data_IF_601591034145
#
_entry.id   IF_601591034145
#
_cell.length_a   1.000
_cell.length_b   1.000
_cell.length_c   1.000
_cell.angle_alpha   90.00
_cell.angle_beta   90.00
_cell.angle_gamma   90.00
#
_symmetry.space_group_name_H-M   'P 1'
#
loop_
_entity.id
_entity.type
_entity.pdbx_description
1 polymer ?
#
# COMPACT_ATOMS: atom_id res chain seq x y z
N UNK A 1 1.72 62.07 19.28
CA UNK A 1 2.63 61.43 17.84
C UNK A 1 3.86 61.57 18.40
N UNK A 2 4.23 60.00 18.50
CA UNK A 2 5.44 59.71 18.75
C UNK A 2 5.55 58.32 18.43
N UNK A 3 6.44 58.32 17.72
CA UNK A 3 6.75 57.17 16.82
C UNK A 3 8.19 56.06 17.26
N UNK A 4 8.19 55.58 17.59
CA UNK A 4 9.55 54.68 18.03
C UNK A 4 10.15 53.77 16.47
N UNK A 5 11.31 54.25 16.36
CA UNK A 5 11.68 53.76 15.12
C UNK A 5 12.02 52.17 15.64
N UNK A 6 11.66 51.15 14.60
CA UNK A 6 12.07 49.91 15.21
C UNK A 6 13.01 49.44 13.87
N UNK A 7 14.22 49.82 14.70
CA UNK A 7 15.43 49.08 14.02
C UNK A 7 15.33 47.53 13.79
N UNK A 8 16.35 47.23 12.50
CA UNK A 8 16.69 45.94 11.99
C UNK A 8 17.83 45.12 12.37
N UNK A 9 17.04 43.94 13.28
CA UNK A 9 18.39 42.68 13.28
C UNK A 9 18.87 42.01 12.05
N UNK A 10 20.07 41.74 11.90
CA UNK A 10 20.79 41.34 11.38
C UNK A 10 21.12 39.44 11.37
N UNK A 11 20.97 39.15 10.60
CA UNK A 11 21.04 37.26 10.81
C UNK A 11 22.43 37.02 11.00
N UNK A 12 22.85 36.22 11.66
CA UNK A 12 24.17 36.14 12.02
C UNK A 12 24.51 34.54 10.74
N UNK A 13 25.86 34.00 10.38
CA UNK A 13 26.27 33.06 9.55
C UNK A 13 26.63 32.08 9.82
N UNK A 14 25.83 31.32 8.77
CA UNK A 14 25.61 29.64 9.18
C UNK A 14 27.29 28.79 9.08
N UNK A 15 27.37 28.41 10.26
CA UNK A 15 28.62 27.59 10.53
C UNK A 15 28.27 26.20 9.40
N UNK A 16 30.05 26.35 8.62
CA UNK A 16 30.32 25.33 7.57
C UNK A 16 30.53 24.29 8.30
N UNK A 17 30.42 22.83 8.38
CA UNK A 17 31.60 21.85 8.12
C UNK A 17 31.15 20.61 9.31
N UNK A 18 31.52 19.53 8.38
CA UNK A 18 31.61 17.93 9.05
C UNK A 18 31.21 17.47 8.18
N UNK A 19 31.70 16.57 7.11
CA UNK A 19 31.88 15.73 6.32
C UNK A 19 32.66 14.56 7.01
N UNK A 20 32.00 13.85 7.41
CA UNK A 20 33.20 12.19 7.63
C UNK A 20 32.62 10.93 7.33
N UNK A 21 32.69 10.87 5.87
CA UNK A 21 32.23 9.78 5.22
C UNK A 21 32.83 8.27 6.26
N UNK A 22 32.39 7.53 6.44
CA UNK A 22 33.17 6.25 7.06
C UNK A 22 33.01 5.12 5.83
N UNK A 23 34.73 5.11 5.63
CA UNK A 23 34.68 3.58 4.15
C UNK A 23 34.38 2.25 4.87
N UNK A 24 34.11 1.56 4.41
CA UNK A 24 34.61 0.19 3.33
C UNK A 24 34.92 -1.07 4.59
N UNK A 25 33.94 -1.76 4.47
CA UNK A 25 34.55 -3.25 3.89
C UNK A 25 33.49 -4.17 2.78
N UNK A 26 34.00 -3.91 1.54
CA UNK A 26 33.23 -5.05 0.81
C UNK A 26 34.60 -6.25 0.71
N UNK A 27 34.14 -6.79 0.89
CA UNK A 27 34.81 -8.53 0.88
C UNK A 27 34.42 -8.73 -0.74
N UNK A 28 35.44 -8.85 -1.97
CA UNK A 28 34.79 -9.60 -3.27
C UNK A 28 35.00 -11.26 -2.93
N UNK A 29 33.98 -12.02 -3.39
CA UNK A 29 34.10 -13.56 -3.91
C UNK A 29 34.52 -13.34 -5.20
N UNK A 30 35.34 -14.48 -5.01
CA UNK A 30 36.23 -14.84 -6.91
C UNK A 30 35.59 -15.13 -7.66
N UNK A 31 35.31 -15.36 -9.02
CA UNK A 31 34.80 -15.68 -10.35
C UNK A 31 34.47 -16.90 -10.46
N UNK A 32 33.25 -17.36 -10.93
CA UNK A 32 33.12 -18.62 -11.51
C UNK A 32 33.74 -19.14 -12.68
N UNK A 33 33.95 -19.88 -13.36
CA UNK A 33 34.53 -20.72 -14.73
C UNK A 33 33.59 -20.77 -15.14
N UNK A 34 33.88 -20.26 -16.51
CA UNK A 34 32.96 -20.02 -17.87
C UNK A 34 33.14 -21.56 -18.74
N UNK A 35 31.71 -21.95 -18.53
CA UNK A 35 31.59 -23.09 -19.60
C UNK A 35 31.97 -22.65 -20.97
N UNK A 36 31.94 -23.49 -21.90
CA UNK A 36 31.95 -22.98 -23.24
C UNK A 36 31.08 -23.58 -23.97
N UNK A 37 30.33 -22.64 -24.92
CA UNK A 37 29.06 -23.16 -25.69
C UNK A 37 29.92 -24.40 -27.14
N UNK A 38 29.09 -25.37 -26.80
CA UNK A 38 29.33 -26.17 -28.29
C UNK A 38 28.31 -25.65 -29.27
N UNK A 39 28.41 -25.38 -30.64
CA UNK A 39 27.84 -25.07 -31.69
C UNK A 39 27.09 -26.68 -32.58
N UNK A 40 26.19 -25.77 -33.26
CA UNK A 40 25.11 -26.86 -33.98
C UNK A 40 25.77 -27.44 -35.64
N UNK A 41 25.93 -28.86 -35.60
CA UNK A 41 26.51 -28.81 -36.73
C UNK A 41 25.48 -29.25 -37.92
N UNK A 42 26.21 -28.74 -38.71
CA UNK A 42 25.27 -28.64 -39.97
C UNK A 42 24.74 -30.00 -40.79
N UNK A 43 23.57 -29.97 -41.50
CA UNK A 43 23.31 -31.02 -42.43
C UNK A 43 23.49 -30.86 -43.81
N UNK A 44 23.63 -31.71 -44.39
CA UNK A 44 24.06 -31.73 -45.64
C UNK A 44 23.14 -32.05 -46.97
N UNK A 45 23.01 -31.18 -47.61
CA UNK A 45 22.03 -30.60 -48.80
C UNK A 45 21.64 -32.15 -49.83
N UNK A 46 19.93 -31.92 -49.74
CA UNK A 46 19.55 -32.41 -51.40
C UNK A 46 19.34 -32.53 -52.24
N UNK A 47 19.84 -32.70 -53.32
CA UNK A 47 20.16 -31.80 -54.76
C UNK A 47 18.56 -32.12 -55.69
N UNK A 48 18.38 -30.76 -55.54
CA UNK A 48 17.05 -30.97 -56.62
C UNK A 48 16.62 -31.21 -57.82
N UNK A 49 15.54 -31.59 -58.35
CA UNK A 49 15.37 -32.57 -59.39
C UNK A 49 14.30 -31.21 -60.48
N UNK A 50 14.85 -30.67 -61.45
CA UNK A 50 14.24 -30.56 -61.95
C UNK A 50 13.19 -30.64 -62.61
N UNK A 51 11.68 -30.34 -62.86
CA UNK A 51 10.50 -30.09 -63.66
C UNK A 51 10.57 -28.95 -64.68
N UNK A 52 10.78 -29.60 -65.72
CA UNK A 52 10.23 -28.60 -66.85
C UNK A 52 9.17 -27.59 -67.19
N UNK A 53 9.74 -26.23 -66.63
CA UNK A 53 9.19 -25.29 -67.15
C UNK A 53 8.43 -24.82 -68.41
N UNK A 54 7.59 -25.32 -69.42
CA UNK A 54 7.09 -25.03 -70.06
C UNK A 54 5.89 -25.02 -71.12
N UNK A 55 4.79 -25.76 -69.72
CA UNK A 55 3.21 -25.48 -69.98
C UNK A 55 2.35 -24.84 -69.23
N UNK A 56 2.76 -24.02 -68.35
CA UNK A 56 2.46 -23.73 -66.81
C UNK A 56 1.42 -22.02 -67.11
N UNK A 57 2.26 -21.46 -68.27
CA UNK A 57 2.14 -20.05 -68.24
C UNK A 57 0.82 -19.69 -68.85
N UNK A 58 0.35 -20.03 -70.23
CA UNK A 58 -1.07 -19.91 -70.09
C UNK A 58 -2.53 -20.55 -69.17
N UNK A 59 -2.56 -21.06 -68.48
CA UNK A 59 -3.09 -21.82 -67.72
C UNK A 59 -3.65 -21.48 -66.14
N UNK A 60 -2.19 -20.49 -65.92
CA UNK A 60 -2.27 -19.50 -65.06
C UNK A 60 -3.32 -18.04 -65.05
N UNK A 61 -2.78 -17.79 -66.15
CA UNK A 61 -3.32 -16.52 -66.66
C UNK A 61 -4.78 -16.45 -67.17
N UNK A 62 -5.37 -17.56 -67.72
CA UNK A 62 -6.61 -18.43 -67.81
C UNK A 62 -7.34 -18.24 -66.60
N UNK A 63 -6.75 -18.80 -65.45
CA UNK A 63 -7.40 -18.73 -64.25
C UNK A 63 -7.66 -17.65 -63.39
N UNK A 64 -6.89 -16.56 -63.38
CA UNK A 64 -6.38 -14.84 -63.14
C UNK A 64 -7.75 -14.48 -63.84
N UNK A 65 -7.69 -14.07 -64.80
CA UNK A 65 -8.47 -13.68 -65.45
C UNK A 65 -9.74 -14.09 -65.03
N UNK A 66 -10.41 -15.44 -65.08
CA UNK A 66 -11.74 -16.24 -64.48
C UNK A 66 -12.40 -15.60 -63.46
N UNK A 67 -11.20 -15.78 -62.09
CA UNK A 67 -11.44 -15.42 -61.13
C UNK A 67 -11.31 -13.66 -60.93
N UNK A 68 -10.41 -12.99 -61.73
CA UNK A 68 -10.96 -11.68 -61.76
C UNK A 68 -12.21 -11.21 -62.20
N UNK A 69 -12.81 -11.93 -63.18
CA UNK A 69 -14.56 -11.86 -63.94
C UNK A 69 -15.14 -12.30 -62.85
N UNK A 70 -14.72 -13.53 -62.44
CA UNK A 70 -15.74 -13.88 -60.83
C UNK A 70 -15.91 -12.86 -59.83
N UNK A 71 -15.08 -12.34 -59.55
CA UNK A 71 -15.11 -11.10 -58.34
C UNK A 71 -15.73 -10.07 -58.31
N UNK A 72 -15.72 -9.68 -59.76
CA UNK A 72 -16.53 -8.34 -60.44
C UNK A 72 -18.23 -8.48 -60.56
N UNK A 73 -18.55 -9.72 -60.64
CA UNK A 73 -19.98 -10.53 -60.88
C UNK A 73 -20.32 -10.56 -59.38
N UNK A 74 -19.74 -10.34 -58.32
CA UNK A 74 -20.22 -10.80 -56.55
C UNK A 74 -20.26 -9.68 -56.50
N UNK A 75 -20.23 -8.42 -56.48
CA UNK A 75 -19.84 -6.75 -56.01
C UNK A 75 -21.03 -6.50 -55.67
N UNK A 76 -22.22 -7.11 -56.55
CA UNK A 76 -23.37 -6.34 -56.13
C UNK A 76 -24.65 -7.36 -56.02
N UNK A 77 -25.04 -7.50 -55.16
CA UNK A 77 -26.32 -7.91 -54.14
C UNK A 77 -26.28 -8.59 -52.89
N UNK A 78 -26.62 -7.32 -52.13
CA UNK A 78 -26.88 -7.90 -50.42
C UNK A 78 -25.94 -6.86 -49.20
N UNK A 79 -26.19 -5.74 -49.06
CA UNK A 79 -25.84 -5.73 -47.86
C UNK A 79 -26.92 -6.07 -47.06
N UNK A 80 -25.95 -6.62 -46.16
CA UNK A 80 -27.01 -7.76 -45.17
C UNK A 80 -27.48 -6.81 -44.12
N UNK A 81 -28.59 -7.36 -43.83
CA UNK A 81 -29.95 -6.20 -42.88
C UNK A 81 -29.10 -6.26 -41.65
N UNK A 82 -28.57 -4.63 -41.03
CA UNK A 82 -28.57 -4.79 -39.62
C UNK A 82 -29.21 -5.53 -39.23
N UNK A 83 -28.44 -6.49 -37.99
CA UNK A 83 -29.39 -7.29 -36.98
C UNK A 83 -30.56 -6.52 -36.78
N UNK A 84 -31.59 -6.68 -36.47
CA UNK A 84 -32.46 -5.80 -35.64
C UNK A 84 -32.12 -6.50 -34.04
N UNK A 85 -32.19 -5.50 -33.13
CA UNK A 85 -31.70 -5.80 -31.82
C UNK A 85 -33.44 -6.86 -31.46
N UNK A 86 -32.61 -8.27 -31.36
CA UNK A 86 -33.19 -9.56 -30.99
C UNK A 86 -33.83 -8.65 -29.64
N UNK A 87 -35.11 -8.98 -29.02
CA UNK A 87 -35.70 -8.86 -28.20
C UNK A 87 -34.82 -9.45 -27.14
N UNK A 88 -34.30 -8.97 -26.33
CA UNK A 88 -33.35 -9.65 -24.82
C UNK A 88 -35.35 -10.15 -24.01
N UNK A 89 -35.44 -11.24 -24.28
CA UNK A 89 -36.16 -12.43 -23.39
C UNK A 89 -35.49 -12.19 -21.99
N UNK A 90 -36.52 -11.14 -20.85
CA UNK A 90 -35.66 -12.06 -19.69
C UNK A 90 -36.25 -13.64 -19.60
N UNK A 91 -35.00 -13.39 -18.40
CA UNK A 91 -35.01 -15.21 -18.01
C UNK A 91 -34.87 -16.35 -18.93
N UNK A 92 -33.97 -16.72 -19.80
CA UNK A 92 -33.18 -17.96 -19.68
C UNK A 92 -32.78 -17.99 -18.46
N UNK A 93 -33.07 -18.58 -17.37
CA UNK A 93 -31.65 -19.24 -16.04
C UNK A 93 -30.51 -19.05 -16.48
N UNK A 94 -29.97 -17.91 -15.90
CA UNK A 94 -28.73 -17.17 -15.46
C UNK A 94 -27.77 -18.38 -15.76
N UNK A 95 -26.82 -17.92 -16.43
CA UNK A 95 -25.41 -18.15 -16.15
C UNK A 95 -24.93 -18.22 -15.18
N UNK A 96 -25.19 -19.25 -14.31
CA UNK A 96 -24.87 -19.60 -12.64
C UNK A 96 -23.23 -20.09 -12.43
N UNK A 97 -22.78 -20.30 -13.43
CA UNK A 97 -21.46 -20.65 -13.01
C UNK A 97 -20.50 -19.97 -14.17
N UNK A 98 -19.26 -19.64 -13.66
CA UNK A 98 -18.20 -19.35 -14.96
C UNK A 98 -17.65 -20.41 -16.24
N UNK A 99 -18.05 -22.19 -15.70
CA UNK A 99 -17.59 -22.97 -16.57
C UNK A 99 -18.79 -23.07 -17.88
N UNK A 100 -19.82 -22.21 -17.72
CA UNK A 100 -21.20 -22.40 -18.34
C UNK A 100 -20.93 -21.48 -20.40
N UNK A 101 -19.43 -20.76 -19.80
CA UNK A 101 -19.15 -19.97 -20.76
C UNK A 101 -17.58 -20.59 -21.41
N UNK A 102 -16.97 -20.62 -19.99
CA UNK A 102 -15.39 -20.88 -20.04
C UNK A 102 -14.96 -22.05 -19.70
N UNK A 103 -14.25 -22.87 -20.79
CA UNK A 103 -14.20 -24.36 -20.45
C UNK A 103 -12.76 -24.53 -19.91
N UNK A 104 -11.82 -23.38 -19.97
CA UNK A 104 -10.38 -23.08 -19.19
C UNK A 104 -10.47 -21.66 -18.31
N UNK A 105 -10.43 -21.72 -17.31
CA UNK A 105 -10.56 -20.55 -16.61
C UNK A 105 -8.96 -19.86 -16.44
N UNK A 106 -8.12 -21.11 -16.29
CA UNK A 106 -6.52 -20.35 -16.77
C UNK A 106 -5.95 -19.91 -17.70
N UNK A 107 -7.09 -19.53 -18.40
CA UNK A 107 -6.52 -19.09 -20.30
C UNK A 107 -5.32 -17.72 -19.63
N UNK A 108 -6.51 -16.46 -19.11
CA UNK A 108 -6.09 -15.32 -19.13
C UNK A 108 -4.77 -15.48 -18.53
N UNK A 109 -4.12 -16.23 -17.65
CA UNK A 109 -3.35 -16.06 -16.75
C UNK A 109 -2.32 -16.91 -17.33
N UNK A 110 -2.14 -17.66 -17.89
CA UNK A 110 -1.44 -17.89 -19.22
C UNK A 110 -0.87 -17.51 -20.17
N UNK A 111 -1.44 -16.49 -20.32
CA UNK A 111 -1.35 -15.79 -21.64
C UNK A 111 -0.95 -14.26 -21.35
N UNK A 112 -1.23 -14.06 -20.30
CA UNK A 112 -0.24 -12.98 -19.30
C UNK A 112 0.67 -13.56 -18.06
N UNK A 113 1.14 -13.96 -18.02
CA UNK A 113 2.20 -14.62 -17.10
C UNK A 113 2.77 -13.81 -15.99
N UNK A 114 2.49 -13.03 -15.36
CA UNK A 114 2.54 -12.31 -14.51
C UNK A 114 2.38 -12.46 -12.83
N UNK A 115 1.73 -13.74 -13.09
CA UNK A 115 1.28 -14.78 -11.97
C UNK A 115 1.20 -16.18 -11.96
N UNK A 116 1.76 -16.85 -11.09
CA UNK A 116 2.03 -18.53 -11.30
C UNK A 116 0.87 -18.96 -10.20
N UNK A 117 -0.12 -18.76 -10.82
CA UNK A 117 -1.68 -19.38 -10.03
C UNK A 117 -1.99 -20.28 -11.17
N UNK A 118 -2.94 -21.23 -10.60
CA UNK A 118 -4.17 -21.91 -10.99
C UNK A 118 -5.32 -22.22 -10.19
N UNK A 119 -6.60 -22.22 -10.81
CA UNK A 119 -7.80 -22.61 -10.51
C UNK A 119 -7.57 -23.89 -9.65
N UNK A 120 -7.20 -24.58 -10.47
CA UNK A 120 -6.90 -25.93 -10.30
C UNK A 120 -6.51 -26.60 -8.77
N UNK A 121 -5.44 -25.93 -8.40
CA UNK A 121 -4.41 -25.90 -7.32
C UNK A 121 -5.35 -25.34 -6.11
N UNK A 122 -6.15 -24.12 -6.36
CA UNK A 122 -6.65 -24.11 -5.27
C UNK A 122 -7.79 -24.47 -4.94
N UNK A 123 -8.80 -25.10 -5.93
CA UNK A 123 -9.76 -26.13 -5.61
C UNK A 123 -9.25 -27.23 -5.14
N UNK A 124 -8.52 -27.86 -5.82
CA UNK A 124 -7.82 -29.11 -4.38
C UNK A 124 -7.20 -29.03 -3.25
N UNK A 125 -7.44 -27.68 -2.61
CA UNK A 125 -7.14 -27.45 -1.05
C UNK A 125 -8.54 -27.42 -0.65
N UNK A 126 -9.80 -27.74 -0.95
CA UNK A 126 -11.34 -27.07 -0.61
C UNK A 126 -11.51 -25.58 -0.78
N UNK A 127 -10.80 -24.64 -1.66
CA UNK A 127 -11.63 -23.59 -2.24
C UNK A 127 -12.42 -23.77 -3.03
N UNK A 128 -13.62 -23.72 -2.89
CA UNK A 128 -14.74 -24.06 -3.97
C UNK A 128 -15.63 -22.91 -4.10
N UNK A 129 -15.76 -22.25 -2.81
CA UNK A 129 -16.77 -20.72 -3.56
C UNK A 129 -16.12 -19.77 -4.25
N UNK A 130 -16.63 -19.27 -5.00
CA UNK A 130 -15.83 -18.34 -6.20
C UNK A 130 -15.88 -17.16 -5.28
N UNK A 131 -16.55 -16.15 -4.51
CA UNK A 131 -16.49 -15.39 -3.75
C UNK A 131 -15.66 -15.48 -2.84
N UNK A 132 -15.04 -16.58 -2.29
CA UNK A 132 -13.48 -16.41 -1.54
C UNK A 132 -12.83 -15.15 -2.25
N UNK A 133 -12.42 -15.37 -3.71
CA UNK A 133 -11.49 -14.63 -4.32
C UNK A 133 -12.30 -13.92 -5.44
N UNK A 134 -13.19 -13.62 -6.26
CA UNK A 134 -13.84 -12.91 -6.83
C UNK A 134 -14.90 -12.03 -6.16
N UNK A 135 -14.67 -11.24 -5.11
CA UNK A 135 -15.90 -10.34 -4.28
C UNK A 135 -16.40 -9.38 -5.18
N UNK A 136 -16.07 -9.34 -6.14
CA UNK A 136 -16.48 -8.53 -6.93
C UNK A 136 -17.18 -9.38 -8.65
N UNK A 137 -18.07 -8.70 -9.24
CA UNK A 137 -18.72 -9.06 -10.34
C UNK A 137 -17.25 -9.37 -11.52
N UNK A 138 -17.14 -10.48 -11.72
CA UNK A 138 -15.88 -10.39 -12.90
C UNK A 138 -15.72 -9.55 -13.78
N UNK A 139 -16.75 -9.95 -14.72
CA UNK A 139 -16.63 -9.17 -16.17
C UNK A 139 -18.25 -8.22 -15.72
N UNK A 140 -17.64 -6.61 -16.41
CA UNK A 140 -18.23 -5.68 -16.55
C UNK A 140 -18.14 -5.46 -18.15
N UNK A 141 -18.61 -4.42 -18.86
CA UNK A 141 -19.00 -4.29 -19.98
C UNK A 141 -17.51 -3.85 -20.93
N UNK A 142 -16.90 -2.88 -20.13
CA UNK A 142 -15.70 -2.39 -20.12
C UNK A 142 -14.42 -2.72 -19.40
N UNK A 143 -14.77 -4.00 -18.53
CA UNK A 143 -13.38 -4.34 -17.88
C UNK A 143 -13.64 -5.74 -17.49
N UNK A 144 -12.66 -6.72 -16.84
CA UNK A 144 -12.15 -7.52 -15.90
C UNK A 144 -11.85 -7.25 -14.85
N UNK A 145 -13.04 -7.25 -13.76
CA UNK A 145 -12.24 -6.91 -12.62
C UNK A 145 -11.62 -8.72 -11.95
N UNK A 146 -10.17 -8.48 -11.22
CA UNK A 146 -9.39 -9.39 -11.29
C UNK A 146 -9.22 -9.71 -9.75
N UNK A 147 -8.92 -10.47 -8.82
CA UNK A 147 -9.12 -9.95 -7.52
C UNK A 147 -7.40 -9.35 -6.95
N UNK A 148 -7.12 -8.77 -6.40
CA UNK A 148 -5.71 -8.27 -6.21
C UNK A 148 -5.09 -9.02 -5.10
N UNK A 149 -3.85 -8.24 -4.80
CA UNK A 149 -3.06 -9.22 -3.82
C UNK A 149 -3.39 -9.22 -2.67
N UNK A 150 -4.08 -8.79 -2.36
CA UNK A 150 -4.89 -8.79 -0.56
C UNK A 150 -5.98 -9.94 -0.96
N UNK A 151 -6.37 -10.25 -1.70
CA UNK A 151 -7.50 -11.55 -1.71
C UNK A 151 -6.34 -12.52 -1.55
N UNK A 152 -5.27 -12.49 -1.87
CA UNK A 152 -4.25 -14.10 -1.98
C UNK A 152 -3.47 -14.05 -0.05
N UNK A 153 -3.98 -12.77 -0.03
CA UNK A 153 -3.10 -12.72 1.21
C UNK A 153 -4.10 -12.69 2.68
N UNK A 154 -5.32 -13.04 1.90
CA UNK A 154 -6.38 -13.39 3.23
C UNK A 154 -6.50 -14.70 3.88
N UNK A 155 -5.53 -15.80 2.95
CA UNK A 155 -4.99 -17.22 3.08
C UNK A 155 -3.12 -16.89 3.74
N UNK A 156 -2.70 -16.70 2.61
CA UNK A 156 -1.30 -16.27 2.58
C UNK A 156 -0.62 -15.72 3.11
N UNK A 157 0.86 -15.73 3.79
CA UNK A 157 1.51 -14.80 4.54
C UNK A 157 2.79 -15.22 4.00
N UNK A 158 3.99 -14.26 3.80
CA UNK A 158 4.83 -14.34 3.56
C UNK A 158 5.85 -14.33 4.81
N UNK A 159 5.23 -15.06 5.96
CA UNK A 159 5.89 -15.41 7.17
C UNK A 159 6.39 -16.73 7.03
N UNK A 160 7.42 -16.94 7.71
CA UNK A 160 7.36 -18.63 8.03
C UNK A 160 6.41 -19.29 8.47
N UNK A 161 5.83 -20.72 8.06
CA UNK A 161 4.89 -21.38 8.37
C UNK A 161 3.57 -20.91 7.94
N UNK A 162 3.57 -19.64 7.10
CA UNK A 162 2.62 -19.59 6.71
C UNK A 162 2.25 -20.24 5.34
N UNK A 163 0.60 -20.18 4.60
CA UNK A 163 0.59 -20.89 3.72
C UNK A 163 0.63 -19.80 2.81
N UNK A 164 2.14 -20.92 1.36
CA UNK A 164 2.81 -20.58 0.33
C UNK A 164 3.53 -19.32 1.13
N UNK A 165 4.32 -19.93 2.19
CA UNK A 165 5.22 -19.04 2.75
C UNK A 165 6.58 -19.20 1.95
N UNK A 166 7.47 -17.74 1.99
CA UNK A 166 8.36 -17.76 1.10
C UNK A 166 8.48 -15.98 0.13
N UNK A 167 9.43 -16.55 -0.76
CA UNK A 167 9.71 -15.35 -1.77
C UNK A 167 8.47 -14.77 -2.75
N UNK A 168 8.31 -13.53 -3.10
CA UNK A 168 7.65 -13.26 -4.18
C UNK A 168 7.73 -13.97 -5.03
N UNK A 169 8.49 -14.55 -5.81
CA UNK A 169 9.00 -15.82 -6.70
C UNK A 169 8.38 -16.54 -6.77
N UNK A 170 7.33 -17.17 -5.52
CA UNK A 170 6.85 -18.18 -5.28
C UNK A 170 5.40 -18.17 -6.19
N UNK A 171 4.89 -16.60 -6.26
CA UNK A 171 3.48 -16.80 -7.09
C UNK A 171 3.95 -15.82 -8.56
N UNK A 172 4.76 -14.67 -8.34
CA UNK A 172 5.53 -14.10 -9.34
C UNK A 172 6.84 -14.33 -10.33
N UNK A 173 6.99 -14.36 -11.52
CA UNK A 173 7.80 -14.52 -12.36
C UNK A 173 9.18 -13.60 -11.90
N UNK A 174 10.50 -13.77 -11.44
CA UNK A 174 11.63 -13.03 -11.23
C UNK A 174 12.17 -11.95 -11.41
N UNK A 175 11.86 -11.83 -12.50
CA UNK A 175 12.09 -10.53 -13.72
C UNK A 175 10.73 -9.51 -13.84
N UNK A 176 9.78 -9.64 -12.37
CA UNK A 176 9.21 -8.73 -12.39
C UNK A 176 8.90 -7.67 -11.45
N UNK A 177 9.02 -6.42 -11.59
CA UNK A 177 9.11 -5.54 -10.87
C UNK A 177 7.50 -5.42 -10.09
N UNK A 178 7.80 -5.86 -9.06
CA UNK A 178 6.69 -5.88 -8.08
C UNK A 178 6.33 -4.23 -7.46
N UNK A 179 6.63 -3.50 -7.69
CA UNK A 179 6.10 -2.22 -6.84
C UNK A 179 5.12 -1.78 -7.53
N UNK A 180 4.20 -1.51 -6.75
CA UNK A 180 2.67 -0.90 -7.61
C UNK A 180 3.09 1.06 -8.45
N UNK A 181 2.14 1.00 -9.17
CA UNK A 181 2.50 2.24 -10.31
C UNK A 181 2.72 3.85 -9.06
N UNK A 182 1.80 3.28 -7.71
CA UNK A 182 1.58 4.30 -6.93
C UNK A 182 2.82 5.06 -6.23
N UNK A 183 3.86 4.19 -5.98
CA UNK A 183 5.15 4.51 -5.39
C UNK A 183 6.13 5.03 -6.32
N UNK A 184 5.98 5.14 -7.57
CA UNK A 184 6.51 5.57 -8.47
C UNK A 184 6.10 7.35 -8.77
N UNK A 185 5.05 7.59 -8.09
CA UNK A 185 4.65 9.05 -8.25
C UNK A 185 5.40 10.04 -7.24
N UNK A 186 5.55 11.10 -7.57
CA UNK A 186 6.63 11.99 -6.94
C UNK A 186 5.78 12.62 -5.40
N UNK A 187 4.74 12.51 -5.71
CA UNK A 187 4.12 13.04 -4.66
C UNK A 187 3.67 11.82 -3.44
N UNK A 188 4.02 10.39 -3.48
CA UNK A 188 3.78 9.41 -3.16
C UNK A 188 3.98 9.59 -1.49
N UNK A 189 5.23 10.35 -1.51
CA UNK A 189 5.67 10.99 -0.29
C UNK A 189 5.97 12.70 -0.61
N UNK A 190 5.14 13.08 0.67
CA UNK A 190 4.56 12.96 1.85
C UNK A 190 3.07 12.83 1.79
N UNK A 191 2.72 13.45 0.47
CA UNK A 191 1.13 13.25 0.65
C UNK A 191 0.32 11.90 0.82
N UNK A 192 0.50 11.06 -0.11
CA UNK A 192 -0.66 9.51 -0.56
C UNK A 192 -0.22 8.83 -0.22
N UNK A 193 0.94 8.80 0.49
CA UNK A 193 1.54 7.68 1.46
C UNK A 193 0.26 7.84 2.65
N UNK A 194 0.09 8.74 3.27
CA UNK A 194 -0.65 9.05 4.52
C UNK A 194 -1.68 8.61 3.95
N UNK A 195 -2.19 9.10 3.21
CA UNK A 195 -4.20 8.88 2.55
C UNK A 195 -4.52 7.55 2.42
N UNK A 196 -3.54 6.76 1.90
CA UNK A 196 -3.55 5.55 1.04
C UNK A 196 -3.11 4.62 2.39
N UNK A 197 -2.23 4.65 3.30
CA UNK A 197 -1.89 4.01 4.97
C UNK A 197 -3.10 4.04 5.79
N UNK A 198 -3.73 5.54 5.83
CA UNK A 198 -4.99 5.77 6.42
C UNK A 198 -6.43 4.91 5.93
N UNK A 199 -6.39 5.28 4.71
CA UNK A 199 -7.68 4.01 3.99
C UNK A 199 -7.09 2.77 4.56
N UNK A 200 -6.28 2.02 3.79
CA UNK A 200 -6.75 0.41 4.04
C UNK A 200 -4.61 0.06 4.26
N UNK A 201 -4.18 -0.43 5.63
CA UNK A 201 -3.18 -0.25 5.72
C UNK A 201 -2.67 -1.43 5.79
N UNK A 202 -3.83 -2.21 5.57
CA UNK A 202 -3.48 -4.05 5.08
C UNK A 202 -3.15 -4.05 3.68
N UNK A 203 -3.14 -3.69 2.45
CA UNK A 203 -2.54 -3.46 1.03
C UNK A 203 -1.03 -3.23 1.27
N UNK A 204 -0.25 -2.25 2.48
CA UNK A 204 0.94 -1.86 2.94
C UNK A 204 1.40 -3.49 3.45
N UNK A 205 0.54 -3.72 4.17
CA UNK A 205 1.20 -5.46 5.04
C UNK A 205 1.50 -6.22 4.11
N UNK A 206 0.57 -6.63 2.95
CA UNK A 206 0.82 -7.36 1.90
C UNK A 206 1.85 -7.75 1.47
N UNK A 207 2.95 -6.68 1.27
CA UNK A 207 4.43 -6.32 1.00
C UNK A 207 5.41 -6.47 1.81
N UNK A 208 4.98 -5.57 2.61
CA UNK A 208 5.84 -4.64 3.79
C UNK A 208 5.68 -5.13 5.01
N UNK A 209 6.94 -5.52 5.52
CA UNK A 209 7.21 -5.82 7.02
C UNK A 209 7.32 -4.49 7.69
N UNK A 210 6.95 -5.01 9.31
CA UNK A 210 7.19 -3.62 10.67
C UNK A 210 8.51 -2.66 10.23
N UNK A 211 8.96 -3.47 9.93
CA UNK A 211 10.32 -2.76 9.76
C UNK A 211 10.84 -1.43 8.76
N UNK A 212 9.45 -1.82 7.80
CA UNK A 212 9.33 -0.90 6.63
C UNK A 212 8.84 0.35 6.94
N UNK A 213 7.71 0.19 8.14
CA UNK A 213 6.87 1.27 8.67
C UNK A 213 7.80 1.61 9.57
N UNK A 214 8.60 1.20 10.19
CA UNK A 214 9.66 1.69 11.76
C UNK A 214 10.78 2.71 11.02
N UNK A 215 11.18 2.27 9.84
CA UNK A 215 11.91 3.08 9.52
C UNK A 215 11.76 4.16 9.66
N UNK A 216 11.13 4.69 9.21
CA UNK A 216 10.62 6.59 8.96
C UNK A 216 9.67 6.61 10.23
N UNK A 217 8.40 6.11 10.98
CA UNK A 217 7.54 6.39 11.49
C UNK A 217 8.28 5.80 13.20
N UNK A 218 9.22 4.98 13.25
CA UNK A 218 10.07 5.03 14.71
C UNK A 218 8.91 4.14 15.38
N UNK A 219 7.75 3.89 15.14
CA UNK A 219 6.87 2.83 15.46
C UNK A 219 5.88 1.80 15.12
N UNK A 220 5.34 0.87 15.79
CA UNK A 220 4.85 -0.01 15.36
C UNK A 220 3.47 0.67 14.35
N UNK A 221 2.85 0.03 13.35
CA UNK A 221 2.09 0.88 12.31
C UNK A 221 1.73 -0.32 11.55
N UNK A 222 0.32 -0.66 11.15
CA UNK A 222 -0.75 0.10 12.37
C UNK A 222 -0.87 -0.01 13.70
N UNK A 223 -1.40 0.99 14.84
CA UNK A 223 -0.87 0.94 15.85
C UNK A 223 -1.39 -0.46 16.35
N UNK A 224 -0.80 -1.25 17.33
CA UNK A 224 -1.41 -2.18 18.19
C UNK A 224 -2.62 -1.57 18.89
N UNK A 225 -3.39 -2.68 19.05
CA UNK A 225 -5.06 -2.24 19.68
C UNK A 225 -4.62 -2.03 21.36
N UNK A 226 -5.09 -0.88 21.48
CA UNK A 226 -4.78 0.15 22.84
C UNK A 226 -3.89 0.85 22.95
N UNK A 227 -3.01 1.00 21.94
CA UNK A 227 -1.94 1.92 21.66
C UNK A 227 -2.27 3.31 22.41
N UNK A 228 -3.94 3.78 21.73
CA UNK A 228 -4.38 4.83 22.24
C UNK A 228 -4.34 4.82 23.76
N UNK A 229 -4.41 4.30 24.81
CA UNK A 229 -4.30 4.47 26.17
C UNK A 229 -2.44 4.43 26.81
N UNK A 230 -2.46 3.63 27.78
CA UNK A 230 -1.16 3.85 28.32
C UNK A 230 0.38 4.13 27.20
N UNK A 231 0.09 2.54 26.42
CA UNK A 231 1.27 3.01 25.22
C UNK A 231 1.58 4.06 24.42
N UNK A 232 0.65 5.05 24.46
CA UNK A 232 0.64 6.69 23.45
C UNK A 232 1.77 7.49 24.64
N UNK A 233 0.64 7.51 25.78
CA UNK A 233 1.20 7.82 26.76
C UNK A 233 2.94 7.73 27.45
N UNK A 234 3.18 6.71 27.35
CA UNK A 234 4.55 6.61 27.59
C UNK A 234 5.37 6.71 26.32
N UNK A 235 4.64 6.26 25.19
CA UNK A 235 5.62 7.02 24.38
C UNK A 235 5.70 8.55 23.99
N UNK A 236 4.91 8.91 24.85
CA UNK A 236 4.88 10.73 24.39
C UNK A 236 5.68 11.42 25.32
N UNK A 237 5.77 11.01 26.53
CA UNK A 237 6.83 11.25 27.60
C UNK A 237 8.33 10.64 27.38
N UNK A 238 8.73 9.95 26.44
CA UNK A 238 9.67 9.48 26.24
C UNK A 238 10.17 9.97 25.13
N UNK A 239 9.43 10.31 24.13
CA UNK A 239 9.61 11.24 22.68
C UNK A 239 9.20 12.25 22.44
N UNK A 240 8.58 13.19 22.87
CA UNK A 240 7.54 14.38 22.71
C UNK A 240 7.42 14.98 20.62
N UNK A 241 8.75 14.90 21.04
CA UNK A 241 8.81 15.16 18.92
C UNK A 241 8.72 13.93 17.95
N UNK A 242 8.36 12.82 18.10
CA UNK A 242 7.81 12.26 17.61
C UNK A 242 6.11 12.64 17.47
N UNK A 243 5.73 12.82 18.82
CA UNK A 243 4.41 13.49 18.15
C UNK A 243 4.27 14.32 17.02
N UNK A 244 4.96 15.49 16.89
CA UNK A 244 4.88 16.36 15.50
C UNK A 244 4.81 16.10 14.78
N UNK A 245 5.38 14.59 14.36
CA UNK A 245 5.50 13.90 12.68
C UNK A 245 4.22 13.26 12.77
N UNK A 246 3.69 12.56 13.82
CA UNK A 246 1.84 12.19 13.53
C UNK A 246 1.16 13.12 13.87
N UNK A 247 0.81 14.21 14.47
CA UNK A 247 -0.07 15.12 14.93
C UNK A 247 0.38 16.61 14.83
N UNK A 248 -0.01 17.03 13.74
CA UNK A 248 0.82 18.77 13.38
C UNK A 248 -0.39 19.24 14.12
N UNK A 249 0.54 20.36 15.19
CA UNK A 249 0.22 20.95 16.16
C UNK A 249 0.43 22.47 15.40
N UNK A 250 -1.30 22.36 15.05
CA UNK A 250 -1.63 23.77 15.44
C UNK A 250 -1.52 24.63 15.74
N UNK A 251 -0.90 25.89 15.88
CA UNK A 251 -0.83 27.07 16.68
C UNK A 251 -2.02 26.93 17.69
N UNK A 252 -1.46 27.36 19.19
CA UNK A 252 -2.63 27.02 19.84
C UNK A 252 -3.50 28.39 20.22
N UNK A 253 -4.65 28.06 19.58
CA UNK A 253 -5.55 29.49 19.13
C UNK A 253 -6.83 28.72 20.07
N UNK A 254 -6.84 27.79 20.95
CA UNK A 254 -7.91 26.86 21.02
C UNK A 254 -7.48 25.13 21.56
N UNK A 255 -8.43 24.00 22.19
CA UNK A 255 -7.96 23.14 22.17
C UNK A 255 -7.77 22.66 21.30
N UNK A 256 -6.27 21.75 21.16
CA UNK A 256 -5.57 21.20 20.22
C UNK A 256 -6.55 19.37 20.25
N UNK A 257 -5.71 18.39 18.87
CA UNK A 257 -5.89 17.16 18.73
C UNK A 257 -5.74 16.30 20.11
N UNK A 258 -4.08 16.81 20.98
CA UNK A 258 -4.10 16.39 22.21
C UNK A 258 -5.31 16.26 23.60
N UNK A 259 -5.41 17.82 24.02
CA UNK A 259 -7.14 17.85 25.02
C UNK A 259 -8.16 17.20 24.66
N UNK A 260 -8.34 17.14 22.80
CA UNK A 260 -9.67 16.13 22.82
C UNK A 260 -9.67 15.06 23.57
N UNK A 261 -8.59 14.10 24.10
CA UNK A 261 -8.52 12.74 24.57
C UNK A 261 -7.58 13.11 25.87
N UNK A 262 -6.87 13.86 26.02
CA UNK A 262 -6.32 14.20 27.21
C UNK A 262 -7.27 15.25 28.49
N UNK A 263 -7.59 16.09 28.18
CA UNK A 263 -8.40 16.77 28.69
C UNK A 263 -9.60 17.49 28.64
N UNK A 264 -10.37 16.02 27.96
CA UNK A 264 -11.64 16.13 27.34
C UNK A 264 -13.18 17.39 28.25
N UNK A 265 -12.43 17.50 29.36
CA UNK A 265 -13.07 18.33 30.57
C UNK A 265 -13.52 20.21 29.86
N UNK A 266 -12.75 20.82 29.00
CA UNK A 266 -12.29 21.74 28.41
C UNK A 266 -13.85 22.19 27.51
N UNK A 267 -13.74 23.59 27.27
CA UNK A 267 -14.21 24.03 26.01
C UNK A 267 -13.76 24.51 25.31
N UNK A 268 -14.27 23.74 23.75
CA UNK A 268 -13.50 23.38 22.20
C UNK A 268 -12.49 24.77 21.93
N UNK A 269 -13.19 26.08 22.58
CA UNK A 269 -13.16 27.36 21.82
C UNK A 269 -11.87 27.94 22.74
N UNK A 270 -11.10 27.46 23.87
CA UNK A 270 -9.86 27.62 25.21
C UNK A 270 -9.05 26.42 25.00
N UNK A 271 -7.73 27.03 25.28
CA UNK A 271 -6.75 26.19 25.52
C UNK A 271 -6.80 25.40 26.87
N UNK A 272 -5.65 24.47 26.77
CA UNK A 272 -6.10 23.73 28.16
C UNK A 272 -5.24 25.08 29.49
N UNK A 273 -4.40 25.51 29.16
CA UNK A 273 -4.00 26.64 30.35
C UNK A 273 -5.10 27.56 30.70
N UNK A 274 -5.90 28.14 30.08
CA UNK A 274 -6.45 29.17 29.90
C UNK A 274 -7.83 28.23 30.87
N UNK A 275 -8.40 27.18 30.68
CA UNK A 275 -9.40 26.48 31.11
C UNK A 275 -9.37 25.75 32.78
N UNK A 276 -7.87 25.10 32.60
CA UNK A 276 -7.25 23.80 33.60
C UNK A 276 -8.00 24.93 35.12
N UNK A 277 -7.40 26.16 35.35
CA UNK A 277 -8.08 26.42 36.34
C UNK A 277 -9.25 26.57 37.06
N UNK A 278 -10.50 26.39 36.11
CA UNK A 278 -11.64 25.69 36.35
C UNK A 278 -11.52 24.52 36.65
N UNK A 279 -10.97 23.37 36.09
CA UNK A 279 -11.27 22.12 36.62
C UNK A 279 -10.94 21.95 37.66
N UNK A 280 -9.71 22.70 37.73
CA UNK A 280 -9.06 22.47 39.02
C UNK A 280 -9.41 22.70 40.39
N UNK A 281 -10.45 24.10 40.20
CA UNK A 281 -10.88 24.54 41.28
C UNK A 281 -12.44 23.63 41.59
N UNK A 282 -13.05 22.76 40.23
CA UNK A 282 -13.97 22.40 40.62
C UNK A 282 -13.77 21.06 40.75
N UNK A 283 -13.08 20.13 40.40
CA UNK A 283 -12.65 18.91 40.72
C UNK A 283 -11.75 18.59 41.34
N UNK A 284 -10.62 19.22 41.96
CA UNK A 284 -9.29 18.96 42.48
C UNK A 284 -8.36 18.38 41.48
N UNK A 285 -7.23 18.47 41.51
CA UNK A 285 -6.12 17.62 41.14
C UNK A 285 -5.75 16.55 41.08
N UNK A 286 -6.60 15.65 42.11
CA UNK A 286 -6.17 14.31 42.57
C UNK A 286 -6.04 13.27 41.42
N UNK A 287 -7.13 13.55 40.18
CA UNK A 287 -6.94 12.37 38.70
C UNK A 287 -5.83 12.85 38.03
N UNK A 288 -4.98 14.44 38.53
CA UNK A 288 -3.90 14.36 37.25
C UNK A 288 -2.67 13.71 37.74
N UNK A 289 -2.76 13.37 39.08
CA UNK A 289 -1.72 12.60 39.34
C UNK A 289 -1.89 11.30 39.13
N UNK A 290 -2.42 10.90 38.18
CA UNK A 290 -2.20 9.75 37.97
C UNK A 290 -1.59 9.66 36.24
N UNK A 291 -1.54 10.70 36.04
CA UNK A 291 -0.25 10.78 34.97
C UNK A 291 0.91 11.89 34.96
N UNK A 292 0.50 12.84 35.66
CA UNK A 292 1.21 13.90 35.68
C UNK A 292 2.38 14.26 37.35
N UNK A 293 3.39 14.26 37.58
CA UNK A 293 4.21 14.66 38.32
C UNK A 293 3.69 15.51 39.34
N UNK A 294 3.97 15.84 40.53
CA UNK A 294 3.54 17.15 41.17
C UNK A 294 4.81 18.47 40.43
N UNK A 295 5.96 17.98 39.99
CA UNK A 295 6.83 18.90 39.15
C UNK A 295 5.93 19.59 38.42
N UNK A 296 5.00 18.52 36.91
CA UNK A 296 4.11 19.68 36.13
C UNK A 296 3.62 20.67 36.61
N UNK A 297 2.95 20.52 37.82
CA UNK A 297 2.14 21.91 38.05
C UNK A 297 2.94 23.21 38.85
N UNK A 298 4.24 22.83 39.05
CA UNK A 298 5.42 23.56 39.61
C UNK A 298 6.40 24.23 39.23
N UNK A 299 6.58 23.48 37.60
CA UNK A 299 7.20 24.24 36.47
C UNK A 299 6.53 25.49 36.00
N UNK A 300 5.64 25.69 35.82
CA UNK A 300 4.72 26.56 35.12
C UNK A 300 4.36 27.75 36.76
N UNK A 301 3.97 27.34 37.33
CA UNK A 301 3.58 27.98 38.70
C UNK A 301 4.69 28.39 39.19
N UNK A 302 5.99 28.12 39.02
CA UNK A 302 7.46 29.31 39.39
C UNK A 302 7.91 29.56 38.04
N UNK A 303 7.97 29.04 37.07
CA UNK A 303 8.81 29.83 36.11
C UNK A 303 7.56 30.03 34.65
N UNK A 304 6.82 30.53 34.78
CA UNK A 304 5.99 30.59 33.49
C UNK A 304 5.89 29.20 32.57
N UNK A 305 5.53 30.15 31.36
CA UNK A 305 4.53 28.86 30.16
C UNK A 305 5.41 28.02 29.85
N UNK A 306 4.89 26.43 29.54
CA UNK A 306 5.33 25.46 28.44
C UNK A 306 6.79 25.26 28.49
N UNK A 307 7.66 25.41 29.25
CA UNK A 307 8.96 24.82 28.91
C UNK A 307 9.28 23.68 29.76
N UNK A 308 8.67 22.62 29.83
CA UNK A 308 8.92 21.19 30.76
C UNK A 308 9.96 20.66 30.15
N UNK A 309 10.61 20.35 30.93
CA UNK A 309 12.23 19.49 31.03
C UNK A 309 12.06 18.12 30.81
N UNK A 310 13.08 17.86 30.12
CA UNK A 310 13.40 16.52 30.08
C UNK A 310 13.31 15.72 31.57
N UNK A 311 13.80 16.35 32.44
CA UNK A 311 13.89 15.77 34.05
C UNK A 311 12.11 15.67 34.59
N UNK A 312 11.16 17.00 34.25
CA UNK A 312 9.60 17.09 34.29
C UNK A 312 8.90 15.65 33.43
N UNK A 313 9.60 15.38 31.80
CA UNK A 313 8.60 14.16 31.45
C UNK A 313 9.18 12.54 32.02
N UNK A 314 10.22 12.95 32.72
CA UNK A 314 11.02 11.58 32.82
C UNK A 314 10.07 11.66 34.39
N UNK A 315 9.65 12.60 35.26
CA UNK A 315 8.86 12.44 36.38
C UNK A 315 7.46 11.65 35.44
N UNK A 316 6.99 12.83 35.29
CA UNK A 316 5.55 12.13 34.19
C UNK A 316 5.54 10.72 33.69
N UNK A 317 6.64 10.09 33.60
CA UNK A 317 6.91 8.93 32.62
C UNK A 317 7.04 7.62 33.94
N UNK A 318 7.33 8.01 35.25
CA UNK A 318 8.32 7.25 35.95
C UNK A 318 6.52 6.86 37.00
N UNK A 319 5.46 7.99 37.06
CA UNK A 319 4.77 8.22 37.72
C UNK A 319 3.02 7.30 36.85
N UNK A 320 3.43 7.46 36.07
CA UNK A 320 2.73 6.57 34.65
C UNK A 320 3.41 5.01 34.77
N UNK A 321 4.28 4.58 34.88
CA UNK A 321 4.93 3.41 34.33
C UNK A 321 4.80 2.49 35.67
N UNK A 322 4.53 3.45 37.33
CA UNK A 322 4.20 3.21 38.82
C UNK A 322 2.64 2.97 38.86
N UNK A 323 2.06 3.32 38.28
CA UNK A 323 0.28 3.43 38.16
C UNK A 323 -0.12 2.23 37.86
N UNK A 324 -1.17 1.26 38.69
CA UNK A 324 -1.55 -0.17 38.29
C UNK A 324 -2.24 0.57 36.73
N UNK A 325 -2.21 -0.60 36.02
CA UNK A 325 -2.65 -0.46 34.92
C UNK A 325 -4.07 -1.02 35.07
N UNK A 326 -5.17 0.12 34.19
CA UNK A 326 -6.55 0.26 34.57
C UNK A 326 -6.52 -1.54 33.62
N UNK A 327 -7.10 -2.47 34.87
CA UNK A 327 -7.57 -3.78 34.99
C UNK A 327 -8.76 -3.88 33.36
N UNK A 328 -8.18 -4.45 32.44
CA UNK A 328 -8.96 -4.57 31.39
C UNK A 328 -9.97 -5.66 31.71
N UNK A 329 -11.28 -5.04 31.77
CA UNK A 329 -12.31 -5.60 32.33
C UNK A 329 -13.54 -4.74 32.66
N UNK A 330 -14.41 -4.05 31.78
CA UNK A 330 -15.91 -4.45 31.76
C UNK A 330 -16.79 -4.44 30.67
N UNK A 331 -16.51 -5.15 29.85
CA UNK A 331 -17.59 -4.54 28.39
C UNK A 331 -18.56 -4.88 29.30
N UNK A 332 -19.15 -3.43 29.44
CA UNK A 332 -20.62 -3.52 30.04
C UNK A 332 -22.00 -4.65 28.68
N UNK A 333 -22.74 -5.05 29.97
CA UNK A 333 -23.78 -5.84 29.16
C UNK A 333 -24.98 -4.79 29.28
#
# INVERSE_FOLDING_TARGET
MDEEAFEPVEPEPEGRGGDEASSDVHTPLPPEEAMAEEGPEEAPALRGRHWGSAMAVPAVLLIVVMLLAIGMLRREEGRAPRPTPVPVTPAATTFLFCSDCHADLDRSLREHAVLRFTHERHFAIGVSDCAVCHVANTHEPDRTNRPTMVTCFQCHSLEEGGRAPGTCTLCHPKDLDPSPRTHRAADWLPVRHGDAALADPFVCATCHQQRSCRSCHGLELPHPSGFDERPHAERFFEDPALGDRCHPRAPLVGRDACDRCHHPQGPEASTWIDWHPEVVRNRGAATCFRCHADQTCRTCHRQGPERFTDDDLAADRALLLASPQPSAGAEGG
#
